data_IF_343802665762
#
_entry.id   IF_343802665762
#
_cell.length_a   1.000
_cell.length_b   1.000
_cell.length_c   1.000
_cell.angle_alpha   90.00
_cell.angle_beta   90.00
_cell.angle_gamma   90.00
#
_symmetry.space_group_name_H-M   'P 1'
#
loop_
_entity.id
_entity.type
_entity.pdbx_description
1 polymer ?
#
# COMPACT_ATOMS: atom_id res chain seq x y z
N UNK A 1 -5.22 -82.73 28.81
CA UNK A 1 -5.36 -81.58 27.64
C UNK A 1 -6.95 -82.52 27.24
N UNK A 2 -7.92 -81.30 27.10
CA UNK A 2 -9.05 -81.78 26.18
C UNK A 2 -8.40 -81.52 24.87
N UNK A 3 -8.24 -82.90 23.98
CA UNK A 3 -8.35 -83.05 22.38
C UNK A 3 -9.81 -82.49 21.53
N UNK A 4 -10.12 -81.45 21.10
CA UNK A 4 -10.94 -81.26 20.70
C UNK A 4 -11.24 -82.29 19.28
N UNK A 5 -12.03 -83.70 19.06
CA UNK A 5 -12.30 -83.94 18.48
C UNK A 5 -13.87 -84.19 17.75
N UNK A 6 -14.12 -84.94 16.57
CA UNK A 6 -14.98 -84.74 15.59
C UNK A 6 -15.05 -86.33 15.55
N UNK A 7 -16.10 -86.90 16.06
CA UNK A 7 -16.71 -88.20 16.15
C UNK A 7 -17.89 -88.16 15.56
N UNK A 8 -18.12 -89.15 14.35
CA UNK A 8 -19.00 -89.73 13.49
C UNK A 8 -19.07 -90.67 13.60
N UNK A 9 -20.32 -91.50 13.80
CA UNK A 9 -21.25 -92.81 14.64
C UNK A 9 -21.68 -93.19 13.49
N UNK A 10 -21.49 -93.79 12.62
CA UNK A 10 -22.55 -94.93 11.86
C UNK A 10 -22.66 -96.30 12.37
N UNK A 11 -23.80 -97.00 11.95
CA UNK A 11 -24.35 -97.99 12.46
C UNK A 11 -24.91 -99.05 10.98
N UNK A 12 -24.45 -100.13 11.12
CA UNK A 12 -25.03 -100.99 10.14
C UNK A 12 -25.04 -102.87 10.85
N UNK A 13 -25.69 -103.64 9.99
CA UNK A 13 -26.22 -104.82 10.73
C UNK A 13 -25.70 -105.84 9.80
N UNK A 14 -25.18 -107.23 10.02
CA UNK A 14 -24.90 -107.94 9.95
C UNK A 14 -25.50 -109.12 10.79
N UNK A 15 -26.49 -109.62 9.70
CA UNK A 15 -27.84 -110.91 9.73
C UNK A 15 -28.66 -110.21 11.22
N UNK A 16 -28.61 -110.53 12.48
CA UNK A 16 -29.10 -110.44 13.58
C UNK A 16 -28.33 -109.44 14.88
N UNK A 17 -26.66 -109.27 14.55
CA UNK A 17 -25.88 -108.77 15.27
C UNK A 17 -25.76 -107.04 14.85
N UNK A 18 -26.05 -106.14 15.35
CA UNK A 18 -25.56 -104.51 14.90
C UNK A 18 -24.22 -103.91 15.62
N UNK A 19 -23.57 -103.39 14.61
CA UNK A 19 -22.31 -103.11 14.12
C UNK A 19 -22.46 -101.43 14.52
N UNK A 20 -21.49 -100.84 15.04
CA UNK A 20 -21.24 -99.48 14.71
C UNK A 20 -19.59 -99.43 14.78
N UNK A 21 -19.33 -98.18 13.38
CA UNK A 21 -18.20 -97.92 13.40
C UNK A 21 -18.13 -96.50 13.59
N UNK A 22 -17.00 -95.67 14.36
CA UNK A 22 -16.83 -94.38 14.73
C UNK A 22 -15.85 -94.04 14.13
N UNK A 23 -15.80 -93.06 13.69
CA UNK A 23 -14.63 -91.75 13.45
C UNK A 23 -13.87 -91.30 13.99
N UNK A 24 -13.35 -90.90 14.59
CA UNK A 24 -12.99 -89.80 14.98
C UNK A 24 -11.64 -88.93 14.60
N UNK A 25 -11.43 -87.66 14.23
CA UNK A 25 -10.75 -86.94 13.44
C UNK A 25 -10.28 -85.82 14.90
N UNK A 26 -8.91 -85.56 14.89
CA UNK A 26 -8.42 -84.76 15.61
C UNK A 26 -8.68 -83.19 14.45
N UNK A 27 -9.76 -82.09 14.99
CA UNK A 27 -9.74 -80.99 14.79
C UNK A 27 -9.31 -79.52 15.84
N UNK A 28 -8.14 -79.78 16.14
CA UNK A 28 -7.24 -79.16 16.93
C UNK A 28 -7.15 -77.46 16.55
N UNK A 29 -6.09 -78.33 14.94
CA UNK A 29 -5.16 -77.15 13.93
C UNK A 29 -6.36 -76.49 13.57
N UNK A 30 -7.53 -77.04 13.15
CA UNK A 30 -8.83 -76.26 12.39
C UNK A 30 -9.53 -75.28 13.41
N UNK A 31 -9.78 -75.59 14.62
CA UNK A 31 -10.08 -74.66 15.67
C UNK A 31 -9.24 -73.37 15.86
N UNK A 32 -8.11 -74.26 15.72
CA UNK A 32 -6.66 -72.73 16.08
C UNK A 32 -6.83 -71.55 15.08
N UNK A 33 -7.16 -72.45 13.70
CA UNK A 33 -7.12 -71.50 12.48
C UNK A 33 -8.52 -70.85 12.42
N UNK A 34 -9.51 -71.04 12.73
CA UNK A 34 -10.93 -70.43 12.70
C UNK A 34 -10.31 -69.16 13.55
N UNK A 35 -10.09 -69.44 14.76
CA UNK A 35 -10.33 -68.83 15.80
C UNK A 35 -9.32 -67.00 15.82
N UNK A 36 -7.87 -67.91 15.31
CA UNK A 36 -7.15 -66.91 14.52
C UNK A 36 -7.88 -66.23 13.77
N UNK A 37 -8.26 -66.61 12.50
CA UNK A 37 -9.00 -65.90 11.31
C UNK A 37 -9.51 -64.85 12.05
N UNK A 38 -10.84 -65.11 12.75
CA UNK A 38 -11.32 -64.29 13.47
C UNK A 38 -11.37 -63.45 14.31
N UNK A 39 -9.95 -63.54 15.31
CA UNK A 39 -9.20 -62.49 15.72
C UNK A 39 -8.82 -61.30 15.18
N UNK A 40 -8.31 -62.40 13.54
CA UNK A 40 -7.63 -61.30 12.78
C UNK A 40 -8.86 -60.01 12.12
N UNK A 41 -9.54 -60.64 11.69
CA UNK A 41 -10.84 -60.10 11.06
C UNK A 41 -11.73 -58.96 11.90
N UNK A 42 -12.04 -59.32 13.16
CA UNK A 42 -12.44 -58.25 14.06
C UNK A 42 -11.08 -57.19 14.32
N UNK A 43 -9.92 -57.73 14.51
CA UNK A 43 -8.77 -56.36 15.14
C UNK A 43 -8.80 -55.55 13.41
N UNK A 44 -9.27 -56.14 11.91
CA UNK A 44 -8.72 -55.23 11.01
C UNK A 44 -10.21 -54.69 10.69
N UNK A 45 -11.41 -55.21 11.26
CA UNK A 45 -12.65 -54.02 11.71
C UNK A 45 -12.54 -53.21 12.71
N UNK A 46 -11.95 -53.18 13.48
CA UNK A 46 -11.38 -52.34 14.65
C UNK A 46 -10.62 -51.18 14.21
N UNK A 47 -9.77 -51.76 13.31
CA UNK A 47 -8.36 -50.85 12.32
C UNK A 47 -9.15 -49.77 11.42
N UNK A 48 -10.12 -50.37 10.40
CA UNK A 48 -11.14 -49.58 9.93
C UNK A 48 -11.66 -48.98 9.98
N UNK A 49 -12.57 -48.76 11.02
CA UNK A 49 -13.43 -47.54 11.71
C UNK A 49 -12.60 -46.98 12.55
N UNK A 50 -11.54 -46.98 13.07
CA UNK A 50 -10.28 -46.08 13.47
C UNK A 50 -9.91 -45.14 12.20
N UNK A 51 -9.57 -45.88 11.38
CA UNK A 51 -9.05 -45.20 10.29
C UNK A 51 -10.26 -44.53 9.43
N UNK A 52 -11.29 -44.38 9.80
CA UNK A 52 -12.72 -43.86 8.64
C UNK A 52 -12.82 -42.66 10.09
N UNK A 53 -12.98 -42.97 11.56
CA UNK A 53 -12.95 -41.54 11.92
C UNK A 53 -12.03 -40.65 11.75
N UNK A 54 -10.39 -41.11 11.77
CA UNK A 54 -9.34 -40.30 11.84
C UNK A 54 -9.69 -39.49 10.57
N UNK A 55 -9.75 -40.32 9.41
CA UNK A 55 -10.33 -39.78 7.70
C UNK A 55 -10.88 -38.33 7.95
N UNK A 56 -12.40 -38.90 8.59
CA UNK A 56 -13.21 -37.57 8.94
C UNK A 56 -12.72 -36.72 9.88
N UNK A 57 -11.64 -36.73 10.56
CA UNK A 57 -11.36 -35.48 11.61
C UNK A 57 -10.42 -34.67 10.90
N UNK A 58 -9.18 -35.36 9.80
CA UNK A 58 -8.67 -35.10 8.99
C UNK A 58 -9.25 -34.13 8.00
N UNK A 59 -10.19 -34.78 6.97
CA UNK A 59 -11.06 -33.97 6.51
C UNK A 59 -12.16 -32.79 6.92
N UNK A 60 -12.48 -32.68 8.24
CA UNK A 60 -12.48 -31.17 9.08
C UNK A 60 -11.46 -30.24 9.03
N UNK A 61 -10.28 -31.46 9.53
CA UNK A 61 -9.72 -29.88 9.57
C UNK A 61 -8.85 -29.55 8.71
N UNK A 62 -8.69 -30.18 7.53
CA UNK A 62 -8.69 -29.43 6.14
C UNK A 62 -9.47 -28.32 5.82
N UNK A 63 -10.95 -28.60 5.94
CA UNK A 63 -11.68 -27.47 5.74
C UNK A 63 -11.47 -26.52 6.74
N UNK A 64 -11.48 -26.39 7.75
CA UNK A 64 -11.27 -25.33 8.26
C UNK A 64 -9.66 -24.53 8.39
N UNK A 65 -8.63 -25.25 8.11
CA UNK A 65 -7.66 -25.00 7.50
C UNK A 65 -7.55 -23.49 6.39
N UNK A 66 -8.59 -24.41 5.35
CA UNK A 66 -8.59 -23.75 3.81
C UNK A 66 -9.20 -22.46 4.08
N UNK A 67 -10.39 -22.45 5.20
CA UNK A 67 -11.83 -21.73 5.42
C UNK A 67 -10.75 -20.25 6.13
N UNK A 68 -9.79 -20.96 7.18
CA UNK A 68 -8.78 -19.30 7.93
C UNK A 68 -7.62 -19.04 6.92
N UNK A 69 -7.34 -20.61 5.73
CA UNK A 69 -6.44 -19.83 4.60
C UNK A 69 -6.76 -18.48 3.70
N UNK A 70 -8.25 -18.51 3.67
CA UNK A 70 -8.65 -18.14 2.92
C UNK A 70 -9.51 -16.50 2.99
N UNK A 71 -9.37 -16.65 4.65
CA UNK A 71 -9.72 -15.36 5.27
C UNK A 71 -8.67 -14.81 5.61
N UNK A 72 -7.39 -15.42 5.63
CA UNK A 72 -5.99 -14.50 5.81
C UNK A 72 -6.10 -13.75 4.18
N UNK A 73 -5.91 -14.02 2.83
CA UNK A 73 -5.85 -13.41 1.92
C UNK A 73 -6.59 -12.80 1.84
N UNK A 74 -7.99 -12.38 2.38
CA UNK A 74 -8.68 -11.44 2.08
C UNK A 74 -8.51 -10.38 3.04
N UNK A 75 -8.18 -10.46 4.36
CA UNK A 75 -7.49 -9.52 5.33
C UNK A 75 -5.86 -9.42 4.64
N UNK A 76 -5.39 -9.86 4.26
CA UNK A 76 -4.02 -9.15 3.80
C UNK A 76 -4.10 -8.34 2.60
N UNK A 77 -5.11 -8.70 1.51
CA UNK A 77 -5.87 -7.99 0.46
C UNK A 77 -6.48 -6.32 0.65
N UNK A 78 -7.26 -6.50 2.06
CA UNK A 78 -7.83 -5.68 2.50
C UNK A 78 -6.97 -4.34 3.28
N UNK A 79 -5.86 -4.75 4.06
CA UNK A 79 -4.54 -4.17 4.41
C UNK A 79 -3.68 -3.36 3.76
N UNK A 80 -3.66 -4.36 2.29
CA UNK A 80 -2.11 -3.73 0.98
C UNK A 80 -3.41 -2.57 0.53
N UNK A 81 -4.86 -2.75 0.24
CA UNK A 81 -5.90 -1.69 0.15
C UNK A 81 -5.60 -0.79 0.54
N UNK A 82 -5.86 -0.82 2.07
CA UNK A 82 -5.72 0.03 3.27
C UNK A 82 -4.83 1.10 3.00
N UNK A 83 -3.46 0.90 2.85
CA UNK A 83 -2.06 1.07 2.75
C UNK A 83 -2.05 2.31 1.54
N UNK A 84 -2.41 1.28 0.22
CA UNK A 84 -2.81 2.13 -0.91
C UNK A 84 -3.51 2.83 -0.80
N UNK A 85 -4.42 3.21 -0.68
CA UNK A 85 -5.84 4.07 -0.47
C UNK A 85 -4.77 5.62 0.45
N UNK A 86 -4.24 5.00 1.69
CA UNK A 86 -3.68 6.35 2.75
C UNK A 86 -2.70 6.88 1.98
N UNK A 87 -1.72 6.08 1.05
CA UNK A 87 -0.70 6.36 0.10
C UNK A 87 -1.52 7.46 -0.81
N UNK A 88 -2.03 7.09 -1.68
CA UNK A 88 -2.54 7.93 -2.39
C UNK A 88 -3.44 9.03 -1.98
N UNK A 89 -4.32 8.71 -1.34
CA UNK A 89 -4.62 10.22 -0.17
C UNK A 89 -4.05 10.85 0.10
N UNK A 90 -2.36 10.68 0.65
CA UNK A 90 -1.47 11.63 0.84
C UNK A 90 -0.98 12.44 -0.34
N UNK A 91 -0.40 11.75 -1.55
CA UNK A 91 -0.31 11.79 -3.00
C UNK A 91 -1.23 13.08 -3.56
N UNK A 92 -1.95 12.69 -3.47
CA UNK A 92 -3.60 13.47 -3.73
C UNK A 92 -3.77 14.94 -3.14
N UNK A 93 -3.46 15.03 -1.87
CA UNK A 93 -3.38 15.90 -1.01
C UNK A 93 -2.17 17.37 -0.85
N UNK A 94 -1.63 16.66 -1.66
CA UNK A 94 -0.14 17.17 -1.84
C UNK A 94 -0.38 18.17 -3.28
N UNK A 95 -0.63 17.98 -4.24
CA UNK A 95 -1.14 18.73 -5.42
C UNK A 95 -2.67 19.97 -4.99
N UNK A 96 -3.59 19.13 -4.23
CA UNK A 96 -4.38 20.11 -3.83
C UNK A 96 -4.14 21.25 -2.84
N UNK A 97 -3.43 20.93 -2.05
CA UNK A 97 -2.59 21.96 -0.93
C UNK A 97 -1.96 22.88 -2.21
N UNK A 98 -0.66 22.41 -2.88
CA UNK A 98 -0.10 23.31 -3.84
C UNK A 98 -0.83 24.27 -4.95
N UNK A 99 -2.25 24.08 -5.28
CA UNK A 99 -3.27 24.55 -6.07
C UNK A 99 -3.92 25.65 -5.36
N UNK A 100 -4.00 24.97 -3.68
CA UNK A 100 -4.77 25.62 -2.88
C UNK A 100 -3.75 27.41 -2.62
N UNK A 101 -2.62 27.00 -2.10
CA UNK A 101 -1.69 27.83 -2.33
C UNK A 101 -1.01 28.86 -3.11
N UNK A 102 -1.35 28.66 -4.46
CA UNK A 102 -0.94 29.63 -5.39
C UNK A 102 -2.45 29.74 -6.19
N UNK A 103 -3.18 29.34 -5.72
CA UNK A 103 -4.95 30.44 -5.49
C UNK A 103 -5.21 31.25 -4.66
N UNK A 104 -4.20 30.80 -2.88
CA UNK A 104 -4.29 32.15 -2.37
C UNK A 104 -3.52 33.46 -2.67
N UNK A 105 -2.17 33.19 -3.35
CA UNK A 105 -1.13 33.61 -3.73
C UNK A 105 -1.18 34.74 -4.95
N UNK A 106 -2.28 34.11 -6.18
CA UNK A 106 -3.25 34.94 -6.87
C UNK A 106 -4.19 35.98 -6.21
N UNK A 107 -4.89 35.43 -5.12
CA UNK A 107 -5.40 36.36 -4.63
C UNK A 107 -5.20 37.97 -4.15
N UNK A 108 -4.03 37.48 -3.28
CA UNK A 108 -3.44 38.19 -2.95
C UNK A 108 -2.31 39.30 -3.96
N UNK A 109 -2.22 38.50 -4.82
CA UNK A 109 -1.45 39.40 -6.01
C UNK A 109 -2.24 40.51 -6.97
N UNK A 110 -3.29 39.73 -7.12
CA UNK A 110 -4.64 40.67 -7.73
C UNK A 110 -4.72 41.79 -7.13
N UNK A 111 -5.06 41.27 -5.27
CA UNK A 111 -5.95 42.37 -4.57
C UNK A 111 -4.74 43.82 -4.61
N UNK A 112 -3.27 43.38 -4.26
CA UNK A 112 -2.26 44.23 -4.09
C UNK A 112 -2.30 45.29 -5.81
N UNK A 113 -2.47 44.60 -6.85
CA UNK A 113 -2.17 45.12 -8.20
C UNK A 113 -3.54 45.86 -8.16
N UNK A 114 -4.59 45.80 -7.89
CA UNK A 114 -5.57 46.74 -8.09
C UNK A 114 -5.59 47.77 -6.58
N UNK A 115 -5.21 47.60 -6.08
CA UNK A 115 -4.68 48.31 -4.71
C UNK A 115 -3.75 49.72 -5.56
N UNK A 116 -3.09 48.75 -5.86
CA UNK A 116 -1.88 50.28 -6.79
C UNK A 116 -2.17 50.76 -7.84
N UNK A 117 -3.51 50.19 -8.83
CA UNK A 117 -4.15 50.65 -9.94
C UNK A 117 -4.87 51.83 -9.06
N UNK A 118 -5.62 51.70 -8.25
CA UNK A 118 -6.53 52.88 -7.47
C UNK A 118 -5.66 53.78 -6.76
N UNK A 119 -4.62 53.69 -6.25
CA UNK A 119 -3.37 54.88 -5.76
C UNK A 119 -2.96 55.54 -6.92
N UNK A 120 -2.45 54.91 -8.13
CA UNK A 120 -1.88 55.27 -9.43
C UNK A 120 -2.70 56.44 -9.93
N UNK A 121 -4.27 56.07 -9.97
CA UNK A 121 -5.22 56.95 -10.44
C UNK A 121 -5.62 57.97 -9.52
N UNK A 122 -5.31 58.01 -8.12
CA UNK A 122 -5.11 59.28 -7.79
C UNK A 122 -4.09 60.18 -7.63
N UNK A 123 -2.83 59.58 -8.62
CA UNK A 123 -1.95 60.38 -9.02
C UNK A 123 -2.18 60.91 -9.81
N UNK A 124 -2.39 62.40 -10.26
CA UNK A 124 -2.86 63.02 -12.07
C UNK A 124 -1.79 63.09 -13.17
N UNK A 125 -1.41 61.68 -13.34
CA UNK A 125 -0.29 61.57 -13.62
C UNK A 125 0.05 62.30 -15.74
N UNK A 126 0.99 62.65 -16.08
CA UNK A 126 0.88 63.43 -17.32
C UNK A 126 1.24 62.47 -18.46
N UNK A 127 0.73 62.18 -19.74
CA UNK A 127 0.47 61.23 -20.77
C UNK A 127 2.23 60.60 -20.79
N UNK A 128 2.92 61.36 -21.05
CA UNK A 128 4.46 61.41 -20.79
C UNK A 128 4.85 60.32 -19.56
N UNK A 129 4.33 60.53 -18.68
CA UNK A 129 4.71 59.85 -17.10
C UNK A 129 4.15 58.23 -17.40
N UNK A 130 2.79 58.48 -17.67
CA UNK A 130 1.86 57.18 -17.48
C UNK A 130 2.51 56.46 -19.42
N UNK A 131 3.16 56.70 -20.12
CA UNK A 131 4.09 56.41 -21.00
C UNK A 131 5.69 55.91 -20.48
N UNK A 132 6.14 56.56 -19.81
CA UNK A 132 7.29 56.26 -19.47
C UNK A 132 6.89 54.55 -18.39
N UNK A 133 5.94 54.72 -17.70
CA UNK A 133 5.50 53.84 -16.58
C UNK A 133 5.37 52.73 -17.33
N UNK A 134 4.61 52.30 -18.31
CA UNK A 134 4.00 51.52 -19.15
C UNK A 134 6.06 50.51 -19.77
N UNK A 135 6.55 51.51 -19.67
CA UNK A 135 7.77 51.71 -20.66
C UNK A 135 9.06 50.53 -19.61
N UNK A 136 8.35 50.90 -17.73
CA UNK A 136 9.13 50.59 -16.89
C UNK A 136 8.66 49.23 -16.39
N UNK A 137 7.25 49.20 -16.81
CA UNK A 137 6.15 47.53 -16.33
C UNK A 137 6.72 46.51 -17.53
N UNK A 138 7.27 46.90 -18.53
CA UNK A 138 7.23 45.54 -20.16
C UNK A 138 8.71 45.71 -19.50
N UNK A 139 9.55 46.60 -19.32
CA UNK A 139 10.95 45.92 -18.97
C UNK A 139 10.99 45.18 -17.19
N UNK A 140 10.06 45.60 -16.80
CA UNK A 140 10.30 44.42 -15.45
C UNK A 140 9.48 43.18 -15.46
N UNK A 141 8.18 43.04 -16.15
CA UNK A 141 7.71 41.97 -17.09
C UNK A 141 8.68 40.74 -17.70
N UNK A 142 9.82 41.58 -18.92
CA UNK A 142 10.25 41.00 -19.88
C UNK A 142 11.86 39.98 -18.63
N UNK A 143 12.58 40.89 -17.58
CA UNK A 143 12.99 40.37 -16.46
C UNK A 143 12.88 39.56 -15.56
N UNK A 144 11.52 39.85 -15.50
CA UNK A 144 10.73 38.83 -14.12
C UNK A 144 10.59 37.28 -14.81
N UNK A 145 10.58 37.41 -16.14
CA UNK A 145 10.56 35.83 -16.87
C UNK A 145 12.05 35.14 -16.92
N UNK A 146 13.39 35.92 -16.90
CA UNK A 146 14.58 35.53 -16.74
C UNK A 146 15.32 35.70 -15.25
N UNK A 147 15.23 35.17 -14.03
CA UNK A 147 15.86 35.50 -12.53
C UNK A 147 17.04 35.17 -12.74
N UNK A 148 17.55 36.21 -12.07
CA UNK A 148 19.08 36.38 -12.15
C UNK A 148 19.76 35.09 -11.09
N UNK A 149 20.34 34.51 -11.57
CA UNK A 149 21.25 33.45 -10.77
C UNK A 149 22.29 34.15 -10.07
N UNK A 150 22.12 34.71 -9.17
CA UNK A 150 23.26 35.38 -8.24
C UNK A 150 23.54 34.41 -7.06
N UNK A 151 24.36 34.13 -6.67
CA UNK A 151 24.46 33.43 -4.82
C UNK A 151 24.35 34.48 -3.96
N UNK A 152 24.26 33.87 -2.70
CA UNK A 152 23.83 35.17 -1.63
C UNK A 152 24.88 36.20 -1.59
N UNK A 153 26.35 36.20 -1.55
CA UNK A 153 27.31 37.03 -1.81
C UNK A 153 27.49 37.99 -3.00
N UNK A 154 27.12 37.44 -3.94
CA UNK A 154 26.79 38.55 -5.40
C UNK A 154 25.70 39.13 -5.27
N UNK A 155 24.40 38.23 -4.45
CA UNK A 155 23.33 39.29 -4.79
C UNK A 155 23.52 40.39 -3.54
N UNK A 156 23.72 39.99 -2.17
CA UNK A 156 24.31 40.97 -1.61
C UNK A 156 25.51 42.32 -1.84
N UNK A 157 26.28 42.19 -2.61
CA UNK A 157 27.28 42.86 -3.21
C UNK A 157 26.69 44.01 -3.98
N UNK A 158 25.69 42.71 -5.02
CA UNK A 158 24.94 43.88 -6.21
C UNK A 158 23.46 44.58 -5.43
N UNK A 159 23.19 44.32 -4.17
CA UNK A 159 22.17 45.03 -3.40
C UNK A 159 22.83 46.54 -2.81
N UNK A 160 24.11 46.56 -1.93
CA UNK A 160 24.61 47.47 -1.84
C UNK A 160 25.69 48.06 -2.86
N UNK A 161 25.38 47.96 -4.01
CA UNK A 161 26.00 48.88 -5.23
C UNK A 161 24.60 49.60 -5.68
N UNK A 162 23.51 49.33 -5.66
CA UNK A 162 22.66 49.43 -6.25
C UNK A 162 21.92 50.77 -5.18
N UNK A 163 21.64 50.45 -4.11
CA UNK A 163 21.54 51.34 -2.71
C UNK A 163 22.37 52.46 -2.79
N UNK A 164 23.45 52.12 -2.77
CA UNK A 164 24.77 53.49 -3.31
C UNK A 164 24.51 54.47 -4.21
N UNK A 165 23.84 53.63 -5.06
CA UNK A 165 23.36 54.99 -6.25
C UNK A 165 22.07 55.42 -6.54
N UNK A 166 20.79 54.36 -5.39
CA UNK A 166 19.22 55.12 -5.10
C UNK A 166 19.66 56.26 -4.25
N UNK A 167 20.63 56.05 -3.11
CA UNK A 167 20.45 57.01 -2.08
C UNK A 167 21.29 58.61 -2.40
N UNK A 168 21.94 58.22 -4.18
CA UNK A 168 22.43 59.58 -4.86
C UNK A 168 21.54 60.03 -5.48
N UNK A 169 20.13 59.64 -5.50
CA UNK A 169 18.77 60.23 -6.13
C UNK A 169 17.67 61.46 -5.08
N UNK A 170 17.34 62.15 -5.31
CA UNK A 170 17.15 63.13 -4.93
C UNK A 170 15.14 62.52 -4.44
N UNK A 171 15.17 61.10 -4.11
CA UNK A 171 13.96 60.47 -4.04
C UNK A 171 14.25 59.93 -2.43
N UNK A 172 12.93 60.31 -2.00
CA UNK A 172 13.05 59.81 -0.06
C UNK A 172 12.66 57.97 -0.57
N UNK A 173 14.00 57.56 0.47
CA UNK A 173 13.71 55.78 0.73
C UNK A 173 13.77 55.33 -0.69
N UNK A 174 14.59 55.16 -1.61
CA UNK A 174 14.88 55.09 -2.89
C UNK A 174 15.32 53.41 -2.45
N UNK A 175 16.58 53.90 -1.86
CA UNK A 175 17.09 53.05 -1.22
C UNK A 175 16.70 51.18 -0.89
N UNK A 176 15.13 51.83 -0.37
CA UNK A 176 14.26 50.22 0.12
C UNK A 176 13.98 50.05 -1.31
N UNK A 177 14.30 49.99 -2.77
CA UNK A 177 14.06 49.16 -3.69
C UNK A 177 15.22 48.22 -4.57
N UNK A 178 16.26 48.73 -3.82
CA UNK A 178 17.39 47.81 -3.79
C UNK A 178 17.22 46.18 -3.89
N UNK A 179 16.48 45.62 -3.47
CA UNK A 179 16.30 44.30 -2.92
C UNK A 179 15.36 43.60 -4.29
N UNK A 180 14.30 44.42 -4.79
CA UNK A 180 13.37 44.47 -6.05
C UNK A 180 13.96 44.15 -6.77
N UNK A 181 15.10 45.47 -7.09
CA UNK A 181 15.28 45.57 -8.73
C UNK A 181 16.56 44.47 -8.60
N UNK A 182 17.29 44.49 -7.79
CA UNK A 182 17.89 42.46 -7.62
C UNK A 182 17.24 41.56 -8.00
N UNK A 183 16.15 41.23 -7.50
CA UNK A 183 15.14 40.37 -7.08
C UNK A 183 14.96 40.29 -9.12
N UNK A 184 14.86 41.49 -9.57
CA UNK A 184 14.95 41.44 -11.61
C UNK A 184 15.90 41.42 -12.08
N UNK A 185 16.69 41.06 -11.22
CA UNK A 185 18.37 40.68 -12.20
C UNK A 185 18.62 42.22 -12.58
N UNK A 186 18.26 43.47 -12.23
CA UNK A 186 18.70 44.96 -12.73
C UNK A 186 20.31 44.94 -12.54
N UNK A 187 20.94 45.20 -13.36
CA UNK A 187 22.62 45.83 -13.03
C UNK A 187 22.21 47.26 -13.05
N UNK A 188 23.75 47.55 -12.52
CA UNK A 188 23.59 48.98 -12.29
C UNK A 188 23.59 50.32 -14.00
N UNK A 189 24.22 49.45 -14.77
CA UNK A 189 24.13 50.31 -16.21
C UNK A 189 22.63 49.98 -16.70
N UNK A 190 21.62 49.08 -16.42
CA UNK A 190 20.34 49.32 -16.69
C UNK A 190 19.40 50.17 -16.06
N UNK A 191 19.82 50.65 -14.73
CA UNK A 191 19.46 51.79 -14.19
C UNK A 191 19.53 52.77 -14.70
N UNK A 192 21.28 53.28 -15.11
CA UNK A 192 21.61 54.66 -15.77
C UNK A 192 21.59 54.77 -17.11
N UNK A 193 20.59 53.96 -17.68
CA UNK A 193 20.43 53.54 -19.06
C UNK A 193 18.75 54.13 -19.25
N UNK A 194 17.81 54.28 -18.18
CA UNK A 194 16.18 54.81 -18.11
C UNK A 194 16.06 55.93 -17.91
#
# INVERSE_FOLDING_TARGET
EELPIELSLSTWKVREDRYFTGIIRDIGERKRAEDALRQSEQALREKSLELEDKNEALERTLARLNEAHDQLIVQEKMASLGKLSAGMAHELNNPAAAVLRGSAQLREAFSRSHQTQLRMRALDFSPTQLEKLVELDRFAQARATKPAALNAIGRSDREAEIEAWLEAIPIENAWDLAPDLVGLGCELADLEAL
#
